data_IF_861150210646
#
_entry.id   IF_861150210646
#
_cell.length_a   1.000
_cell.length_b   1.000
_cell.length_c   1.000
_cell.angle_alpha   90.00
_cell.angle_beta   90.00
_cell.angle_gamma   90.00
#
_symmetry.space_group_name_H-M   'P 1'
#
loop_
_entity.id
_entity.type
_entity.pdbx_description
1 polymer ?
#
# COMPACT_ATOMS: atom_id res chain seq x y z
N UNK A 1 15.16 12.14 4.28
CA UNK A 1 16.09 11.47 3.49
C UNK A 1 15.75 10.37 2.88
N UNK A 2 15.77 9.90 1.87
CA UNK A 2 15.21 8.74 0.87
C UNK A 2 16.25 7.60 0.67
N UNK A 3 15.96 6.20 0.66
CA UNK A 3 17.02 5.69 0.58
C UNK A 3 16.08 4.11 -0.43
N UNK A 4 16.59 3.29 -1.22
CA UNK A 4 16.18 2.30 -1.44
C UNK A 4 16.65 1.32 -0.56
N UNK A 5 15.16 0.52 -0.19
CA UNK A 5 15.50 -1.07 0.69
C UNK A 5 15.42 -2.03 -0.73
N UNK A 6 16.55 -3.05 -0.39
CA UNK A 6 16.65 -4.08 -1.35
C UNK A 6 15.69 -5.41 -1.26
N UNK A 7 14.70 -5.78 -1.65
CA UNK A 7 14.58 -7.21 -1.90
C UNK A 7 15.39 -7.99 -1.28
N UNK A 8 14.76 -8.88 -0.03
CA UNK A 8 15.72 -9.99 0.40
C UNK A 8 14.62 -11.32 0.44
N UNK A 9 14.81 -12.43 1.17
CA UNK A 9 14.06 -13.82 0.89
C UNK A 9 12.64 -13.60 1.84
N UNK A 10 11.86 -14.00 1.24
CA UNK A 10 10.30 -13.52 1.67
C UNK A 10 9.93 -15.10 3.41
N UNK A 11 9.51 -14.69 3.85
CA UNK A 11 10.09 -15.53 5.31
C UNK A 11 8.83 -16.20 4.80
N UNK A 12 7.91 -17.27 6.02
CA UNK A 12 6.65 -17.66 5.51
C UNK A 12 5.46 -16.70 5.86
N UNK A 13 4.68 -16.36 5.30
CA UNK A 13 3.09 -15.47 5.68
C UNK A 13 3.01 -16.49 7.25
N UNK A 14 2.77 -15.18 8.56
CA UNK A 14 2.23 -15.56 9.49
C UNK A 14 0.69 -16.31 9.10
N UNK A 15 0.26 -16.70 10.35
CA UNK A 15 -2.11 -17.26 9.84
C UNK A 15 -2.64 -16.28 10.69
N UNK A 16 -2.21 -15.47 11.44
CA UNK A 16 -2.72 -14.20 12.63
C UNK A 16 -3.07 -13.42 11.34
N UNK A 17 -4.00 -12.54 11.51
CA UNK A 17 -4.24 -11.06 10.73
C UNK A 17 -4.36 -9.64 11.64
N UNK A 18 -3.31 -9.25 11.20
CA UNK A 18 -2.73 -8.02 11.72
C UNK A 18 -3.51 -6.93 11.89
N UNK A 19 -4.27 -6.76 10.73
CA UNK A 19 -5.03 -4.94 10.37
C UNK A 19 -6.05 -5.32 11.87
N UNK A 20 -6.64 -4.16 11.73
CA UNK A 20 -7.74 -3.62 12.78
C UNK A 20 -8.99 -2.81 11.95
N UNK A 21 -8.57 -2.07 10.76
CA UNK A 21 -9.14 -1.71 9.64
C UNK A 21 -8.73 -1.71 8.16
N UNK A 22 -10.27 -2.11 7.50
CA UNK A 22 -9.66 -2.11 5.57
C UNK A 22 -11.19 -1.00 5.27
N UNK A 23 -10.70 -1.12 3.96
CA UNK A 23 -11.28 0.06 3.21
C UNK A 23 -11.01 -0.05 1.80
N UNK A 24 -12.40 0.23 0.57
CA UNK A 24 -12.02 0.10 -0.58
C UNK A 24 -12.37 1.84 -0.95
N UNK A 25 -11.86 2.36 -0.26
CA UNK A 25 -11.66 4.12 -0.59
C UNK A 25 -11.85 4.69 0.60
N UNK A 26 -11.83 6.05 0.51
CA UNK A 26 -11.53 7.20 1.32
C UNK A 26 -12.86 7.48 2.21
N UNK A 27 -14.07 7.03 1.49
CA UNK A 27 -15.36 7.54 2.60
C UNK A 27 -15.67 6.31 3.80
N UNK A 28 -15.70 6.79 5.21
CA UNK A 28 -16.46 5.98 5.81
C UNK A 28 -17.68 4.55 5.79
N UNK A 29 -18.31 4.87 4.27
CA UNK A 29 -19.58 4.05 3.48
C UNK A 29 -18.50 2.63 3.11
N UNK A 30 -17.31 3.11 2.80
CA UNK A 30 -16.66 1.98 2.03
C UNK A 30 -15.44 1.16 3.03
N UNK A 31 -15.60 1.30 4.27
CA UNK A 31 -15.14 0.88 5.39
C UNK A 31 -15.45 -0.90 5.27
N UNK A 32 -14.61 -1.80 5.74
CA UNK A 32 -15.28 -3.14 5.53
C UNK A 32 -15.15 -3.68 7.28
N UNK A 33 -16.68 -4.08 7.34
CA UNK A 33 -16.27 -4.50 9.05
C UNK A 33 -16.29 -5.91 9.30
N UNK A 34 -15.94 -6.58 8.25
CA UNK A 34 -16.02 -8.10 8.19
C UNK A 34 -14.27 -8.05 7.74
N UNK A 35 -13.11 -8.41 8.87
CA UNK A 35 -11.86 -8.63 8.84
C UNK A 35 -11.58 -9.94 9.04
N UNK A 36 -11.95 -10.89 8.29
CA UNK A 36 -11.98 -12.20 7.76
C UNK A 36 -10.42 -12.60 6.99
N UNK A 37 -10.31 -13.95 6.96
CA UNK A 37 -9.21 -14.49 5.96
C UNK A 37 -9.95 -14.43 4.56
N UNK A 38 -11.35 -14.56 4.53
CA UNK A 38 -11.87 -14.74 3.43
C UNK A 38 -12.33 -13.24 2.75
N UNK A 39 -11.75 -12.30 3.13
CA UNK A 39 -12.47 -10.55 3.23
C UNK A 39 -10.85 -10.23 2.63
N UNK A 40 -9.69 -10.61 3.53
CA UNK A 40 -8.23 -10.39 3.22
C UNK A 40 -8.46 -10.98 1.26
N UNK A 41 -8.50 -12.27 1.22
CA UNK A 41 -8.28 -12.73 -0.10
C UNK A 41 -8.81 -12.16 -1.19
N UNK A 42 -10.56 -11.37 -0.74
CA UNK A 42 -11.13 -11.00 -1.75
C UNK A 42 -10.68 -9.55 -1.94
N UNK A 43 -9.93 -8.35 -0.85
CA UNK A 43 -9.40 -7.45 -1.35
C UNK A 43 -8.00 -8.01 -2.35
N UNK A 44 -7.19 -8.41 -2.08
CA UNK A 44 -6.21 -9.26 -2.51
C UNK A 44 -6.58 -9.40 -4.01
N UNK A 45 -7.30 -10.46 -4.12
CA UNK A 45 -8.25 -10.61 -5.66
C UNK A 45 -8.53 -9.29 -6.62
N UNK A 46 -9.25 -7.72 -5.65
CA UNK A 46 -9.77 -7.10 -6.27
C UNK A 46 -8.53 -6.42 -6.70
N UNK A 47 -6.76 -6.19 -6.01
CA UNK A 47 -6.04 -5.28 -6.08
C UNK A 47 -5.53 -6.01 -7.68
N UNK A 48 -5.29 -7.59 -7.57
CA UNK A 48 -4.76 -8.21 -8.89
C UNK A 48 -5.46 -8.39 -9.78
N UNK A 49 -6.88 -7.83 -9.89
CA UNK A 49 -7.53 -7.94 -11.13
C UNK A 49 -8.31 -6.79 -11.21
N UNK A 50 -7.36 -5.65 -10.61
CA UNK A 50 -7.64 -4.22 -11.31
C UNK A 50 -9.02 -3.61 -11.17
N UNK A 51 -10.07 -4.26 -9.75
CA UNK A 51 -11.63 -4.10 -9.40
C UNK A 51 -11.42 -3.30 -8.39
N UNK A 52 -10.13 -3.56 -7.64
CA UNK A 52 -10.31 -1.92 -6.64
C UNK A 52 -9.06 -1.16 -7.17
N UNK A 53 -9.35 -0.05 -7.20
CA UNK A 53 -8.59 1.22 -7.22
C UNK A 53 -8.15 1.77 -6.20
N UNK A 54 -8.87 2.10 -4.61
CA UNK A 54 -8.47 2.19 -3.33
C UNK A 54 -8.43 1.32 -2.58
N UNK A 55 -7.28 1.07 -1.66
CA UNK A 55 -7.51 -0.07 -0.58
C UNK A 55 -6.93 0.67 0.58
N UNK A 56 -6.92 1.07 1.72
CA UNK A 56 -6.37 1.25 2.95
C UNK A 56 -6.74 -0.06 3.82
N UNK A 57 -5.69 -0.26 4.46
CA UNK A 57 -5.27 -1.01 5.61
C UNK A 57 -4.52 -0.03 6.70
N UNK A 58 -5.16 -0.61 8.12
CA UNK A 58 -4.22 -0.29 9.47
C UNK A 58 -4.44 -1.17 10.29
N UNK A 59 -3.43 -1.14 11.24
CA UNK A 59 -3.05 -1.80 12.42
C UNK A 59 -4.25 -1.68 13.45
N UNK A 60 -5.13 -0.62 13.79
CA UNK A 60 -5.68 0.48 14.21
C UNK A 60 -6.85 0.85 13.85
N UNK A 61 -8.06 0.79 14.17
CA UNK A 61 -9.13 1.31 13.77
C UNK A 61 -9.68 2.58 13.52
N UNK A 62 -8.82 3.39 13.52
CA UNK A 62 -8.40 4.95 12.95
C UNK A 62 -7.45 5.30 12.30
N UNK A 63 -6.61 4.81 12.15
CA UNK A 63 -4.71 4.74 11.11
C UNK A 63 -4.15 5.64 11.55
N UNK A 64 -4.24 5.76 13.34
CA UNK A 64 -3.09 7.10 13.69
C UNK A 64 -1.36 6.17 13.86
N UNK A 65 -1.71 4.52 14.37
CA UNK A 65 -0.47 3.90 14.52
C UNK A 65 0.25 3.57 13.14
N UNK A 66 -0.57 4.04 11.76
CA UNK A 66 -0.04 3.44 10.28
C UNK A 66 -0.48 2.98 9.60
N UNK A 67 -0.79 3.29 8.39
CA UNK A 67 -0.94 2.86 7.22
C UNK A 67 -1.30 1.95 6.38
N UNK A 68 -1.31 1.19 5.38
CA UNK A 68 -0.82 1.22 3.92
C UNK A 68 -1.90 1.60 3.08
N UNK A 69 -1.49 2.73 2.06
CA UNK A 69 -2.92 2.75 1.00
C UNK A 69 -2.49 2.68 -0.32
N UNK A 70 -2.99 2.55 -1.30
CA UNK A 70 -3.06 1.83 -2.75
C UNK A 70 -4.40 3.03 -3.08
N UNK A 71 -3.64 3.41 -4.04
CA UNK A 71 -4.58 4.15 -4.91
C UNK A 71 -3.73 4.04 -6.57
N UNK A 72 -4.81 3.59 -7.47
CA UNK A 72 -4.25 3.67 -8.93
C UNK A 72 -5.40 3.82 -9.30
N UNK A 73 -4.80 4.01 -10.95
CA UNK A 73 -5.26 3.96 -12.07
C UNK A 73 -5.66 3.09 -12.92
N UNK A 74 -6.39 2.37 -14.09
CA UNK A 74 -6.11 1.07 -14.81
C UNK A 74 -4.83 0.89 -15.06
N UNK A 75 -3.76 1.73 -14.96
CA UNK A 75 -2.35 1.49 -15.87
C UNK A 75 -1.47 1.34 -14.58
N UNK A 76 -1.18 2.29 -13.36
CA UNK A 76 -0.40 3.13 -12.22
C UNK A 76 -1.30 2.48 -11.51
N UNK A 77 -0.32 2.31 -10.16
CA UNK A 77 -0.41 2.12 -9.15
C UNK A 77 0.26 2.84 -7.85
N UNK A 78 0.05 3.95 -7.28
CA UNK A 78 0.56 4.17 -6.14
C UNK A 78 0.29 3.66 -4.68
N UNK A 79 1.67 3.17 -4.20
CA UNK A 79 1.58 1.78 -2.68
C UNK A 79 2.05 2.81 -1.83
N UNK A 80 1.82 3.03 -0.66
CA UNK A 80 2.77 3.33 0.43
C UNK A 80 2.33 2.60 1.24
N UNK A 81 2.90 2.82 2.67
CA UNK A 81 3.04 2.41 3.85
C UNK A 81 3.77 3.62 4.63
N UNK A 82 3.05 3.89 5.60
CA UNK A 82 3.28 5.02 6.95
C UNK A 82 3.43 4.22 8.10
N UNK A 83 4.40 4.27 8.53
CA UNK A 83 4.44 3.94 10.26
C UNK A 83 4.88 5.19 11.34
N UNK A 84 3.83 5.21 11.60
CA UNK A 84 3.78 6.77 12.62
C UNK A 84 4.19 6.74 13.84
N UNK A 85 5.16 5.58 14.55
CA UNK A 85 6.17 5.64 15.49
C UNK A 85 7.34 5.84 14.87
N UNK A 86 7.71 5.13 14.04
CA UNK A 86 9.09 5.47 13.62
C UNK A 86 9.28 5.97 12.29
N UNK A 87 7.98 7.55 12.28
CA UNK A 87 7.69 8.42 11.27
C UNK A 87 8.64 8.00 9.99
N UNK A 88 8.34 6.79 9.39
CA UNK A 88 8.59 6.09 8.17
C UNK A 88 7.69 5.75 7.55
N UNK A 89 7.88 6.25 5.93
CA UNK A 89 7.03 5.92 4.40
C UNK A 89 8.16 5.20 3.95
N UNK A 90 7.21 4.25 3.08
CA UNK A 90 7.81 2.79 2.33
C UNK A 90 6.76 3.11 1.03
N UNK A 91 7.07 3.67 -0.48
CA UNK A 91 6.28 3.52 -1.28
C UNK A 91 7.12 2.56 -2.06
N UNK A 92 6.15 1.78 -2.84
CA UNK A 92 6.65 1.35 -4.06
C UNK A 92 7.46 2.41 -4.82
N UNK A 93 8.23 2.00 -6.31
CA UNK A 93 8.83 3.27 -6.86
C UNK A 93 9.18 2.05 -8.54
N UNK A 94 9.00 3.73 -9.17
CA UNK A 94 9.64 3.26 -10.50
C UNK A 94 11.27 3.58 -10.58
N UNK A 95 12.20 2.89 -10.95
CA UNK A 95 13.44 3.36 -11.05
C UNK A 95 13.97 4.67 -12.31
N UNK A 96 12.85 4.23 -13.46
CA UNK A 96 13.17 5.37 -14.66
C UNK A 96 12.81 6.82 -14.20
N UNK A 97 11.98 6.94 -13.24
CA UNK A 97 11.66 8.22 -12.47
C UNK A 97 12.16 8.67 -11.46
N UNK A 98 13.42 8.28 -10.90
CA UNK A 98 14.00 8.21 -9.20
C UNK A 98 13.87 10.01 -9.11
N UNK A 99 14.61 10.51 -10.31
CA UNK A 99 15.20 12.00 -10.45
C UNK A 99 14.00 13.04 -10.92
N UNK A 100 12.73 12.28 -11.40
CA UNK A 100 11.28 13.06 -11.70
C UNK A 100 10.60 13.78 -10.58
N UNK A 101 10.44 15.17 -10.54
CA UNK A 101 8.71 15.93 -9.96
C UNK A 101 7.73 15.86 -11.01
N UNK A 102 7.52 14.58 -11.28
CA UNK A 102 6.27 14.73 -12.54
C UNK A 102 5.14 13.63 -11.81
N UNK A 103 3.82 14.32 -11.62
CA UNK A 103 2.46 13.77 -11.05
C UNK A 103 2.04 12.56 -12.12
N UNK A 104 1.85 11.35 -11.13
CA UNK A 104 1.35 10.53 -11.26
C UNK A 104 -0.22 11.29 -11.97
N UNK A 105 -0.79 10.44 -12.88
CA UNK A 105 -2.13 10.44 -13.22
C UNK A 105 -3.55 9.66 -12.74
N UNK A 106 -2.91 9.70 -11.51
CA UNK A 106 -3.88 8.83 -10.35
C UNK A 106 -4.98 9.43 -10.01
N UNK A 107 -6.37 9.58 -9.93
CA UNK A 107 -7.65 10.29 -9.72
C UNK A 107 -7.70 9.26 -7.79
N UNK A 108 -7.32 10.71 -7.15
CA UNK A 108 -7.10 10.25 -5.78
C UNK A 108 -8.40 10.14 -5.41
N UNK A 109 -8.65 8.94 -4.03
CA UNK A 109 -10.41 8.45 -3.51
C UNK A 109 -10.76 9.77 -2.79
N UNK A 110 -9.64 10.69 -2.18
CA UNK A 110 -10.18 11.78 -1.20
C UNK A 110 -9.71 12.71 -1.94
N UNK A 111 -9.73 13.05 -3.04
CA UNK A 111 -10.39 14.67 -4.51
C UNK A 111 -8.96 15.29 -3.86
N UNK A 112 -8.09 14.97 -2.79
CA UNK A 112 -6.88 15.60 -2.71
C UNK A 112 -5.59 15.33 -2.67
N UNK A 113 -4.86 14.15 -2.76
CA UNK A 113 -3.89 13.74 -3.04
C UNK A 113 -3.14 13.52 -4.48
N UNK A 114 -1.74 14.33 -4.03
CA UNK A 114 -1.55 13.78 -5.07
C UNK A 114 -0.19 12.68 -5.17
N UNK A 115 0.29 12.09 -6.20
CA UNK A 115 1.36 11.11 -6.41
C UNK A 115 2.06 11.46 -7.14
N UNK A 116 3.36 11.69 -6.67
CA UNK A 116 5.07 11.23 -7.15
C UNK A 116 4.40 10.16 -8.37
N UNK A 117 4.83 10.24 -10.02
CA UNK A 117 5.07 9.32 -11.27
C UNK A 117 6.39 8.63 -10.66
N UNK A 118 7.37 8.70 -9.70
CA UNK A 118 8.53 8.02 -9.02
C UNK A 118 7.69 7.20 -7.99
N UNK A 119 6.74 7.53 -7.29
CA UNK A 119 6.55 6.48 -6.54
C UNK A 119 4.91 5.54 -6.90
N UNK A 120 5.08 4.78 -8.27
CA UNK A 120 4.48 4.35 -8.74
C UNK A 120 5.13 3.07 -9.63
N UNK A 121 3.62 2.14 -9.27
CA UNK A 121 4.20 0.81 -10.55
C UNK A 121 2.94 -0.02 -11.18
N UNK A 122 3.41 -0.95 -12.57
CA UNK A 122 2.23 -1.33 -12.81
C UNK A 122 1.99 -2.68 -12.42
N UNK A 123 2.83 -3.22 -11.70
CA UNK A 123 2.69 -4.68 -11.33
C UNK A 123 1.57 -5.13 -10.57
N UNK A 124 0.02 -5.50 -10.74
CA UNK A 124 -0.31 -5.79 -9.80
C UNK A 124 -0.57 -6.68 -9.29
N UNK A 125 0.41 -7.84 -9.35
CA UNK A 125 0.62 -8.97 -8.90
C UNK A 125 1.19 -8.42 -7.48
N UNK A 126 2.34 -7.74 -8.00
CA UNK A 126 3.14 -7.22 -6.82
C UNK A 126 2.39 -6.84 -5.54
N UNK A 127 1.73 -6.01 -6.11
CA UNK A 127 0.55 -4.62 -5.49
C UNK A 127 -0.31 -5.82 -4.44
N UNK A 128 -0.85 -7.05 -5.13
CA UNK A 128 -1.69 -7.75 -4.59
C UNK A 128 -1.00 -8.33 -3.08
N UNK A 129 0.39 -9.00 -3.62
CA UNK A 129 1.51 -9.84 -2.57
C UNK A 129 1.91 -8.46 -1.51
N UNK A 130 1.70 -7.28 -1.75
CA UNK A 130 2.18 -6.12 -0.77
C UNK A 130 1.19 -5.79 0.34
N UNK A 131 -0.56 -5.90 -0.29
CA UNK A 131 -1.51 -5.94 0.41
C UNK A 131 -1.50 -6.92 1.19
N UNK A 132 -1.67 -8.24 0.77
CA UNK A 132 -1.68 -9.54 1.09
C UNK A 132 -0.75 -9.50 2.48
N UNK A 133 0.56 -9.06 2.35
CA UNK A 133 1.36 -9.10 3.30
C UNK A 133 1.18 -8.20 4.73
N UNK A 134 1.02 -7.41 3.93
CA UNK A 134 0.66 -6.00 5.01
C UNK A 134 -0.65 -6.45 6.06
N UNK A 135 -1.32 -6.97 5.72
CA UNK A 135 -2.65 -7.51 5.95
C UNK A 135 -2.15 -8.61 7.59
N UNK A 136 -1.30 -9.00 7.47
CA UNK A 136 -0.81 -10.42 7.85
C UNK A 136 0.67 -9.64 9.05
N UNK A 137 1.29 -8.87 8.54
CA UNK A 137 2.47 -8.13 9.14
C UNK A 137 2.58 -6.59 9.71
N UNK A 138 1.60 -6.20 8.98
CA UNK A 138 1.62 -4.70 8.74
C UNK A 138 3.12 -4.10 8.35
N UNK A 139 3.61 -4.87 8.03
CA UNK A 139 5.44 -4.52 7.33
C UNK A 139 5.72 -3.97 5.82
N UNK A 140 6.24 -4.09 5.19
CA UNK A 140 6.75 -3.78 3.68
C UNK A 140 6.95 -5.18 3.08
N UNK A 141 6.68 -5.72 2.50
CA UNK A 141 6.75 -7.12 2.10
C UNK A 141 8.26 -7.25 1.48
N UNK A 142 8.61 -8.47 1.82
CA UNK A 142 10.11 -8.36 1.29
C UNK A 142 10.65 -8.64 0.23
N UNK A 143 9.46 -9.13 -0.37
CA UNK A 143 9.98 -9.50 -2.10
C UNK A 143 9.92 -8.29 -3.13
N UNK A 144 9.64 -7.40 -2.73
CA UNK A 144 9.46 -5.86 -3.44
C UNK A 144 10.79 -5.14 -2.90
N UNK A 145 11.25 -4.19 -3.65
CA UNK A 145 12.51 -2.95 -3.52
C UNK A 145 11.54 -1.99 -2.97
N UNK A 146 11.96 -1.39 -2.08
CA UNK A 146 11.03 -0.17 -1.19
C UNK A 146 11.78 0.99 -1.46
N UNK A 147 10.92 2.32 -1.98
CA UNK A 147 11.87 3.73 -1.37
C UNK A 147 11.06 3.75 -0.24
N UNK A 148 12.47 3.84 0.92
CA UNK A 148 11.90 4.86 2.34
C UNK A 148 12.72 5.65 2.64
N UNK A 149 11.64 6.55 2.83
CA UNK A 149 11.73 8.05 3.12
C UNK A 149 11.19 8.05 5.00
N UNK A 150 12.06 8.68 5.67
CA UNK A 150 12.63 9.45 6.90
C UNK A 150 12.04 11.07 7.16
N UNK A 151 12.04 11.11 8.15
CA UNK A 151 11.76 12.91 8.45
C UNK A 151 13.54 12.79 9.06
N UNK A 152 13.91 13.87 8.60
CA UNK A 152 15.47 14.20 9.16
C UNK A 152 16.05 14.64 10.31
#
# INVERSE_FOLDING_TARGET
MEKIIRKREIPPLPEEIKIEMAGCGALPSQAIKDISEACVQDIVEKVRTGKSYSVMLAPDENGEDGYLMLESSPDLIFLQIWDAEAEIAWSCFNPEFLDSDEEAPIEPSDGQSVFPLKCTMRDREMAAKCVEWYAYTCEPYPGMDWLKETQE
#
